data_IF_921268354477
#
_entry.id   IF_921268354477
#
_cell.length_a   1.000
_cell.length_b   1.000
_cell.length_c   1.000
_cell.angle_alpha   90.00
_cell.angle_beta   90.00
_cell.angle_gamma   90.00
#
_symmetry.space_group_name_H-M   'P 1'
#
loop_
_entity.id
_entity.type
_entity.pdbx_description
1 polymer ?
#
# COMPACT_ATOMS: atom_id res chain seq x y z
N UNK A 1 -29.24 36.28 -53.92
CA UNK A 1 -28.89 35.14 -53.75
C UNK A 1 -27.32 34.35 -53.34
N UNK A 2 -27.01 34.84 -52.27
CA UNK A 2 -25.85 34.39 -51.99
C UNK A 2 -26.03 34.05 -50.38
N UNK A 3 -25.77 31.94 -50.76
CA UNK A 3 -25.11 31.44 -49.75
C UNK A 3 -24.17 31.74 -48.99
N UNK A 4 -23.53 31.97 -47.99
CA UNK A 4 -22.81 32.22 -47.14
C UNK A 4 -22.24 30.57 -46.44
N UNK A 5 -21.40 29.32 -46.72
CA UNK A 5 -21.16 28.55 -45.92
C UNK A 5 -20.31 28.68 -45.28
N UNK A 6 -19.93 28.44 -43.96
CA UNK A 6 -19.11 28.44 -43.01
C UNK A 6 -18.24 27.54 -42.79
N UNK A 7 -16.69 26.73 -42.85
CA UNK A 7 -16.34 25.38 -42.55
C UNK A 7 -16.46 25.26 -41.24
N UNK A 8 -17.05 24.46 -40.63
CA UNK A 8 -16.91 23.82 -39.23
C UNK A 8 -15.44 23.00 -39.18
N UNK A 9 -14.80 23.41 -38.68
CA UNK A 9 -13.35 23.30 -38.08
C UNK A 9 -13.64 22.20 -37.33
N UNK A 10 -13.54 21.04 -37.46
CA UNK A 10 -13.55 19.34 -36.85
C UNK A 10 -12.41 19.46 -35.85
N UNK A 11 -12.41 20.04 -34.75
CA UNK A 11 -11.62 19.67 -33.68
C UNK A 11 -11.20 18.47 -33.45
N UNK A 12 -10.32 17.66 -34.15
CA UNK A 12 -10.35 16.02 -33.64
C UNK A 12 -9.40 16.33 -32.44
N UNK A 13 -10.57 15.57 -31.11
CA UNK A 13 -9.90 15.25 -29.95
C UNK A 13 -9.11 14.06 -30.23
N UNK A 14 -7.89 14.57 -30.39
CA UNK A 14 -6.62 13.41 -30.42
C UNK A 14 -6.53 12.80 -28.39
N UNK A 15 -6.91 11.51 -29.13
CA UNK A 15 -7.21 11.06 -27.25
C UNK A 15 -5.66 10.61 -27.68
N UNK A 16 -4.99 11.40 -26.52
CA UNK A 16 -3.63 10.81 -26.07
C UNK A 16 -3.62 9.50 -25.58
N UNK A 17 -2.83 8.58 -26.41
CA UNK A 17 -2.65 7.30 -25.40
C UNK A 17 -2.32 6.92 -24.10
N UNK A 18 -2.93 6.45 -23.29
CA UNK A 18 -3.25 6.15 -22.23
C UNK A 18 -1.97 5.32 -21.91
N UNK A 19 -0.60 5.03 -22.58
CA UNK A 19 0.30 4.08 -22.19
C UNK A 19 1.85 4.87 -22.27
N UNK A 20 2.15 5.98 -21.56
CA UNK A 20 3.24 6.31 -20.80
C UNK A 20 3.22 5.61 -19.00
N UNK A 21 3.84 4.79 -18.89
CA UNK A 21 4.15 4.27 -17.45
C UNK A 21 4.63 5.22 -16.67
N UNK A 22 4.60 6.68 -16.47
CA UNK A 22 5.25 7.72 -16.22
C UNK A 22 5.35 7.54 -14.74
N UNK A 23 6.61 6.87 -14.21
CA UNK A 23 7.24 6.32 -13.02
C UNK A 23 7.92 7.44 -11.88
N UNK A 24 7.35 7.57 -11.40
CA UNK A 24 7.44 8.81 -10.59
C UNK A 24 7.64 10.42 -11.13
N UNK A 25 6.36 10.39 -11.59
CA UNK A 25 5.69 12.10 -11.69
C UNK A 25 6.21 13.25 -11.03
N UNK A 26 6.41 14.14 -11.58
CA UNK A 26 7.26 15.39 -10.59
C UNK A 26 6.08 16.01 -9.65
N UNK A 27 6.57 16.39 -8.80
CA UNK A 27 5.91 17.31 -7.65
C UNK A 27 5.52 18.30 -8.08
N UNK A 28 4.52 18.66 -7.53
CA UNK A 28 4.40 20.50 -7.12
C UNK A 28 5.20 20.99 -6.00
N UNK A 29 6.13 21.52 -6.10
CA UNK A 29 6.77 21.73 -4.64
C UNK A 29 6.69 22.68 -3.57
N UNK A 30 5.54 23.48 -4.21
CA UNK A 30 4.07 24.77 -3.61
C UNK A 30 3.16 23.57 -2.77
N UNK A 31 2.90 23.05 -3.31
CA UNK A 31 1.84 22.06 -2.25
C UNK A 31 2.31 21.12 -1.48
N UNK A 32 1.51 20.41 0.21
CA UNK A 32 1.95 19.50 0.57
C UNK A 32 1.56 18.36 0.00
N UNK A 33 2.83 17.06 0.02
CA UNK A 33 2.97 15.49 -0.27
C UNK A 33 2.43 14.92 0.82
N UNK A 34 1.75 13.88 0.43
CA UNK A 34 1.17 12.62 0.87
C UNK A 34 1.52 11.49 0.63
N UNK A 35 1.83 10.57 0.85
CA UNK A 35 1.77 9.03 0.79
C UNK A 35 0.88 8.11 1.35
N UNK A 36 0.42 7.35 0.33
CA UNK A 36 -0.28 6.30 0.94
C UNK A 36 0.25 5.20 1.33
N UNK A 37 0.36 4.69 2.55
CA UNK A 37 1.05 3.50 3.69
C UNK A 37 -0.25 2.52 3.28
N UNK A 38 0.43 1.16 2.46
CA UNK A 38 -0.78 0.10 2.60
C UNK A 38 -0.34 -1.26 2.99
N UNK A 39 1.06 -1.06 3.20
CA UNK A 39 1.87 -2.28 3.84
C UNK A 39 2.67 -1.96 4.87
N UNK A 40 4.19 -1.88 5.40
CA UNK A 40 4.62 -1.86 6.24
C UNK A 40 4.72 -0.51 6.62
N UNK A 41 4.38 0.36 5.75
CA UNK A 41 3.69 2.25 5.92
C UNK A 41 2.88 2.07 6.64
N UNK A 42 1.65 0.79 7.08
CA UNK A 42 1.17 1.33 7.86
C UNK A 42 1.36 1.74 9.23
N UNK A 43 2.29 0.92 9.95
CA UNK A 43 3.32 0.85 11.19
C UNK A 43 4.01 2.05 11.15
N UNK A 44 3.62 2.69 12.09
CA UNK A 44 4.25 4.03 12.93
C UNK A 44 5.91 4.47 12.81
N UNK A 45 6.27 3.21 13.23
CA UNK A 45 7.99 2.71 13.32
C UNK A 45 8.48 2.62 12.34
N UNK A 46 7.81 2.05 11.19
CA UNK A 46 8.06 1.38 9.72
C UNK A 46 8.05 2.47 9.09
N UNK A 47 6.76 3.43 8.98
CA UNK A 47 7.01 5.15 8.48
C UNK A 47 8.04 5.57 8.75
N UNK A 48 8.54 6.04 10.53
CA UNK A 48 9.20 6.79 10.72
C UNK A 48 10.92 6.30 9.98
N UNK A 49 11.30 5.22 10.39
CA UNK A 49 13.07 4.41 9.85
C UNK A 49 13.08 5.18 8.49
N UNK A 50 11.96 6.03 7.50
CA UNK A 50 12.32 6.56 6.71
C UNK A 50 12.80 7.65 6.75
N UNK A 51 11.96 8.61 7.04
CA UNK A 51 11.72 9.95 7.76
C UNK A 51 11.37 10.13 9.03
N UNK A 52 11.77 10.44 9.93
CA UNK A 52 11.60 10.43 11.70
C UNK A 52 10.39 11.54 11.69
N UNK A 53 10.56 12.58 10.95
CA UNK A 53 9.84 13.87 10.72
C UNK A 53 8.23 13.40 9.87
N UNK A 54 8.52 12.17 9.41
CA UNK A 54 7.08 12.33 8.88
C UNK A 54 5.45 12.12 9.92
N UNK A 55 4.37 13.03 9.40
CA UNK A 55 3.33 13.56 9.68
C UNK A 55 2.45 12.07 10.44
N UNK A 56 1.55 12.42 11.14
CA UNK A 56 0.64 11.70 11.55
C UNK A 56 -0.37 11.08 10.39
N UNK A 57 -0.70 9.57 10.52
CA UNK A 57 -1.57 8.44 9.75
C UNK A 57 -2.99 8.92 9.87
N UNK A 58 -3.44 9.39 8.69
CA UNK A 58 -5.01 9.26 8.72
C UNK A 58 -5.61 7.92 8.51
N UNK A 59 -6.24 7.54 8.79
CA UNK A 59 -6.83 6.19 8.01
C UNK A 59 -7.91 6.70 6.61
N UNK A 60 -7.52 6.03 5.74
CA UNK A 60 -8.33 5.90 4.31
C UNK A 60 -8.80 4.81 3.72
N UNK A 61 -9.81 5.28 2.87
CA UNK A 61 -10.19 4.01 1.99
C UNK A 61 -9.64 4.27 0.74
N UNK A 62 -9.55 3.17 0.10
CA UNK A 62 -8.86 3.47 -1.80
C UNK A 62 -9.27 2.45 -2.66
N UNK A 63 -10.10 3.18 -3.58
CA UNK A 63 -10.70 2.74 -4.61
C UNK A 63 -10.35 2.52 -5.92
N UNK A 64 -10.49 1.73 -6.87
CA UNK A 64 -9.80 1.08 -8.10
C UNK A 64 -8.69 0.33 -7.88
N UNK A 65 -8.05 -0.19 -6.75
CA UNK A 65 -6.73 -0.96 -7.04
C UNK A 65 -7.11 -1.71 -5.78
N UNK A 66 -5.98 -3.01 -6.17
CA UNK A 66 -6.38 -4.17 -5.62
C UNK A 66 -4.65 -4.09 -4.72
N UNK A 67 -5.13 -4.53 -3.78
CA UNK A 67 -3.40 -4.94 -2.84
C UNK A 67 -3.65 -6.38 -2.52
N UNK A 68 -2.25 -6.85 -2.68
CA UNK A 68 -2.17 -8.16 -2.49
C UNK A 68 -0.51 -8.70 -2.42
N UNK A 69 0.10 -10.20 -2.05
CA UNK A 69 0.84 -10.23 -1.89
C UNK A 69 1.33 -10.59 -3.33
N UNK A 70 1.71 -9.63 -4.35
CA UNK A 70 2.37 -9.48 -5.31
C UNK A 70 3.53 -9.13 -5.44
N UNK A 71 4.54 -8.79 -4.53
CA UNK A 71 5.81 -8.09 -5.08
C UNK A 71 6.84 -8.87 -4.17
N UNK A 72 7.27 -10.25 -5.40
CA UNK A 72 8.64 -10.57 -4.97
C UNK A 72 9.74 -9.65 -4.78
N UNK A 73 10.13 -9.85 -3.10
CA UNK A 73 11.50 -9.29 -2.92
C UNK A 73 12.97 -9.89 -2.99
N UNK A 74 13.68 -9.70 -3.74
CA UNK A 74 14.85 -9.92 -3.75
C UNK A 74 15.92 -9.64 -2.93
N UNK A 75 16.06 -10.13 -1.49
CA UNK A 75 17.16 -9.66 -0.68
C UNK A 75 18.58 -10.62 -0.83
N UNK A 76 19.55 -10.11 -0.87
CA UNK A 76 21.19 -10.80 -0.46
C UNK A 76 20.34 -11.99 0.60
N UNK A 77 20.56 -13.24 -0.14
CA UNK A 77 20.31 -14.64 0.56
C UNK A 77 18.77 -14.88 1.36
N UNK A 78 17.90 -13.69 1.17
CA UNK A 78 16.51 -14.32 1.31
C UNK A 78 15.44 -13.85 0.25
N UNK A 79 14.62 -14.24 0.07
CA UNK A 79 13.82 -14.43 -0.38
C UNK A 79 11.94 -14.48 0.21
N UNK A 80 11.58 -13.03 -0.21
CA UNK A 80 10.19 -12.78 0.51
C UNK A 80 9.09 -12.63 -0.77
N UNK A 81 7.77 -12.24 -0.23
CA UNK A 81 6.93 -11.62 -1.11
C UNK A 81 6.41 -10.60 -0.65
N UNK A 82 6.57 -9.68 -0.57
CA UNK A 82 5.80 -8.71 -0.41
C UNK A 82 4.59 -8.05 -0.72
N UNK A 83 4.17 -7.10 0.25
CA UNK A 83 2.61 -6.64 -0.57
C UNK A 83 2.91 -5.34 -1.65
N UNK A 84 1.95 -5.80 -2.80
CA UNK A 84 1.68 -4.18 -3.19
C UNK A 84 0.67 -4.53 -3.88
N UNK A 85 0.55 -3.54 -4.92
CA UNK A 85 -1.13 -2.40 -5.15
C UNK A 85 -0.90 -2.51 -6.89
N UNK A 86 -1.83 -3.01 -7.62
CA UNK A 86 -2.00 -2.56 -8.88
C UNK A 86 -3.65 -2.09 -8.94
N UNK A 87 -3.67 -1.25 -10.04
CA UNK A 87 -4.76 -0.97 -10.57
C UNK A 87 -5.91 -2.27 -10.94
N UNK A 88 -7.06 -1.88 -10.31
CA UNK A 88 -7.86 -2.60 -10.11
C UNK A 88 -9.64 -2.25 -10.24
N UNK A 89 -10.09 -1.68 -11.30
CA UNK A 89 -11.54 -0.96 -10.85
C UNK A 89 -12.63 -1.31 -10.08
N UNK A 90 -12.47 -2.21 -9.61
CA UNK A 90 -13.91 -2.97 -8.61
C UNK A 90 -13.32 -3.57 -7.37
N UNK A 91 -12.14 -3.23 -7.31
CA UNK A 91 -11.21 -3.76 -5.80
C UNK A 91 -10.83 -2.46 -5.16
N UNK A 92 -10.93 -2.29 -3.67
CA UNK A 92 -10.53 -1.41 -2.45
C UNK A 92 -9.82 -1.86 -1.68
N UNK A 93 -9.14 -1.27 -0.53
CA UNK A 93 -9.03 -1.55 0.33
C UNK A 93 -8.54 -0.63 1.27
N UNK A 94 -8.85 -0.61 2.79
CA UNK A 94 -8.05 0.42 3.36
C UNK A 94 -6.53 0.50 3.74
N UNK A 95 -6.50 1.88 3.71
CA UNK A 95 -4.98 2.27 4.18
C UNK A 95 -4.42 3.21 5.34
N UNK A 96 -3.55 3.88 4.83
CA UNK A 96 -3.19 5.16 5.44
C UNK A 96 -2.81 6.21 4.64
N UNK A 97 -3.02 7.54 5.20
CA UNK A 97 -2.18 8.80 4.70
C UNK A 97 -1.19 9.32 5.33
N UNK A 98 0.16 9.61 5.02
CA UNK A 98 0.82 10.74 6.22
C UNK A 98 1.14 12.02 5.16
N UNK A 99 1.50 13.14 5.90
CA UNK A 99 2.12 14.62 5.30
C UNK A 99 3.62 14.24 5.06
N UNK A 100 4.36 14.33 4.22
CA UNK A 100 5.53 14.44 4.01
C UNK A 100 6.39 15.83 4.58
N UNK A 101 7.19 15.91 5.46
CA UNK A 101 7.97 17.24 5.64
C UNK A 101 8.53 18.11 4.82
N UNK A 102 8.11 19.65 4.25
CA UNK A 102 8.67 20.26 3.56
C UNK A 102 9.97 20.40 2.65
N UNK A 103 10.08 19.31 2.14
CA UNK A 103 11.93 19.30 1.76
C UNK A 103 11.96 18.50 1.21
N UNK A 104 11.87 19.01 -0.43
CA UNK A 104 12.19 17.87 -1.55
C UNK A 104 12.90 17.04 -1.70
N UNK A 105 13.69 16.43 -0.93
CA UNK A 105 14.13 15.30 -0.94
C UNK A 105 13.10 14.11 -0.09
N UNK A 106 12.06 14.91 0.35
CA UNK A 106 11.40 14.09 1.16
C UNK A 106 10.50 12.64 0.70
N UNK A 107 10.06 13.11 -0.66
CA UNK A 107 9.88 12.32 -1.51
C UNK A 107 11.04 11.24 -1.78
N UNK A 108 12.04 12.08 -2.78
CA UNK A 108 12.55 11.13 -2.98
C UNK A 108 13.58 9.82 -2.08
N UNK A 109 13.81 10.02 -0.94
CA UNK A 109 13.79 9.34 -0.01
C UNK A 109 12.55 7.70 0.18
N UNK A 110 11.45 8.55 0.00
CA UNK A 110 10.64 6.95 -0.23
C UNK A 110 10.73 6.76 -1.60
N UNK A 111 11.19 7.15 -2.92
CA UNK A 111 11.03 7.01 -3.95
C UNK A 111 12.48 5.71 -3.84
N UNK A 112 13.38 6.00 -3.02
CA UNK A 112 14.15 4.91 -3.16
C UNK A 112 14.42 4.04 -2.08
N UNK A 113 13.34 4.00 -0.99
CA UNK A 113 12.85 2.81 -0.70
C UNK A 113 12.16 1.91 -1.09
N UNK A 114 11.11 2.27 -1.85
CA UNK A 114 10.17 2.04 -2.47
C UNK A 114 10.39 1.45 -4.25
N UNK A 115 12.33 1.28 -4.37
CA UNK A 115 12.63 1.66 -5.74
C UNK A 115 12.05 0.30 -6.36
N UNK A 116 11.64 -0.66 -6.34
CA UNK A 116 10.76 -1.95 -6.96
C UNK A 116 9.24 -1.55 -7.26
N UNK A 117 8.61 -0.60 -7.08
CA UNK A 117 7.53 -0.20 -6.86
C UNK A 117 7.78 1.18 -8.04
N UNK A 118 6.53 2.36 -8.24
CA UNK A 118 6.68 3.44 -9.01
C UNK A 118 5.44 4.22 -8.64
N UNK A 119 6.02 5.07 -8.29
CA UNK A 119 4.83 6.27 -7.67
C UNK A 119 4.17 6.69 -8.45
N UNK A 120 2.79 6.78 -8.16
CA UNK A 120 1.47 7.83 -9.13
C UNK A 120 0.53 8.05 -8.08
N UNK A 121 0.20 9.52 -9.17
CA UNK A 121 -0.61 10.00 -8.13
C UNK A 121 -2.20 9.28 -8.01
N UNK A 122 -2.96 9.85 -7.02
CA UNK A 122 -3.96 9.90 -6.50
C UNK A 122 -5.12 10.79 -7.25
N UNK A 123 -6.83 10.45 -7.84
CA UNK A 123 -7.20 11.64 -7.99
C UNK A 123 -8.28 11.45 -6.83
N UNK A 124 -9.09 13.06 -6.36
CA UNK A 124 -9.81 12.97 -5.48
C UNK A 124 -11.05 11.55 -5.52
N UNK A 125 -11.11 11.14 -6.26
CA UNK A 125 -12.53 9.96 -6.37
C UNK A 125 -11.50 8.81 -5.75
N UNK A 126 -10.72 8.33 -6.24
CA UNK A 126 -9.52 7.31 -5.61
C UNK A 126 -8.88 7.04 -4.13
N UNK A 127 -9.67 7.89 -3.22
CA UNK A 127 -9.12 7.76 -1.71
C UNK A 127 -10.50 9.16 -1.13
N UNK A 128 -10.92 8.11 -0.20
CA UNK A 128 -11.42 8.78 0.81
C UNK A 128 -11.07 8.77 2.69
N UNK A 129 -11.32 9.80 2.92
CA UNK A 129 -11.32 9.42 5.00
C UNK A 129 -12.22 8.59 5.55
N UNK A 130 -11.14 7.38 6.43
CA UNK A 130 -12.54 6.54 7.12
C UNK A 130 -12.23 7.29 8.55
N UNK A 131 -12.28 8.44 8.74
CA UNK A 131 -12.41 9.32 10.31
C UNK A 131 -13.47 10.41 9.44
N UNK A 132 -13.91 11.27 10.95
CA UNK A 132 -14.05 12.47 10.68
C UNK A 132 -13.67 13.47 10.37
N UNK A 133 -12.17 13.68 10.26
CA UNK A 133 -10.98 14.55 9.21
C UNK A 133 -11.42 14.54 7.89
N UNK A 134 -11.61 15.32 7.31
CA UNK A 134 -11.35 15.84 5.63
C UNK A 134 -9.76 15.56 5.59
N UNK A 135 -9.91 14.67 4.24
CA UNK A 135 -9.02 14.97 3.42
C UNK A 135 -8.26 16.18 3.00
N UNK A 136 -6.72 16.31 3.85
CA UNK A 136 -6.36 17.68 3.57
C UNK A 136 -5.49 17.86 2.14
N UNK A 137 -5.43 19.14 1.96
CA UNK A 137 -4.95 19.52 0.31
C UNK A 137 -3.75 19.65 0.29
N UNK A 138 -3.53 18.51 -1.62
CA UNK A 138 -2.08 18.19 -1.43
C UNK A 138 -2.41 17.21 -2.55
N UNK A 139 -1.09 16.75 -2.61
CA UNK A 139 -0.93 15.83 -3.85
C UNK A 139 -0.85 14.44 -3.51
N UNK A 140 -1.35 13.32 -3.24
CA UNK A 140 -1.18 12.01 -2.71
C UNK A 140 -0.48 11.20 -3.62
N UNK A 141 0.29 10.32 -2.72
CA UNK A 141 0.80 9.32 -3.73
C UNK A 141 0.86 7.99 -3.67
N UNK A 142 0.31 7.08 -4.54
CA UNK A 142 1.02 5.55 -4.26
C UNK A 142 1.55 4.81 -4.98
N UNK A 143 1.84 3.63 -4.26
CA UNK A 143 3.18 3.35 -4.71
C UNK A 143 2.65 1.72 -5.61
N UNK A 144 2.92 2.04 -6.87
CA UNK A 144 1.80 0.87 -7.61
C UNK A 144 3.33 -0.38 -7.94
N UNK A 145 3.18 -1.84 -7.94
CA UNK A 145 3.76 -2.73 -8.16
C UNK A 145 4.05 -2.77 -9.95
N UNK A 146 5.39 -2.55 -10.10
CA UNK A 146 5.61 -2.75 -11.91
C UNK A 146 5.10 -4.08 -12.31
N UNK A 147 4.10 -4.05 -13.08
CA UNK A 147 3.64 -5.23 -14.08
C UNK A 147 4.83 -6.25 -14.31
N UNK A 148 6.24 -5.47 -14.72
CA UNK A 148 6.97 -7.08 -15.23
C UNK A 148 7.49 -7.60 -13.98
N UNK A 149 7.40 -7.24 -12.71
CA UNK A 149 7.61 -8.06 -11.45
C UNK A 149 6.84 -8.48 -10.12
N UNK A 150 5.34 -8.50 -11.20
CA UNK A 150 4.44 -9.30 -10.42
C UNK A 150 4.23 -10.69 -9.96
N UNK A 151 4.25 -11.03 -9.29
CA UNK A 151 4.25 -12.20 -8.79
C UNK A 151 3.68 -12.99 -7.49
N UNK A 152 2.63 -13.70 -7.81
CA UNK A 152 2.17 -14.65 -6.46
C UNK A 152 3.24 -15.29 -5.72
N UNK A 153 2.78 -15.32 -4.25
CA UNK A 153 3.87 -16.22 -3.55
C UNK A 153 4.28 -17.59 -4.03
N UNK A 154 5.17 -17.61 -3.46
CA UNK A 154 5.95 -19.13 -4.21
C UNK A 154 6.80 -20.04 -3.31
N UNK A 155 7.06 -21.15 -3.10
CA UNK A 155 7.94 -21.80 -2.56
C UNK A 155 9.23 -20.71 -2.78
N UNK A 156 9.81 -20.53 -3.36
CA UNK A 156 10.47 -19.54 -3.82
C UNK A 156 10.76 -18.45 -3.20
N UNK A 157 9.45 -17.74 -3.33
CA UNK A 157 9.07 -16.34 -2.87
C UNK A 157 7.90 -16.53 -1.57
N UNK A 158 8.34 -16.79 -0.51
CA UNK A 158 7.12 -17.07 0.51
C UNK A 158 6.58 -16.00 0.70
N UNK A 159 5.54 -15.92 1.36
CA UNK A 159 5.12 -14.99 2.73
C UNK A 159 5.93 -14.73 3.82
N UNK A 160 6.57 -14.13 4.33
CA UNK A 160 7.17 -14.06 5.88
C UNK A 160 6.46 -13.81 6.75
N UNK A 161 6.13 -14.22 8.15
CA UNK A 161 5.45 -13.76 8.78
C UNK A 161 5.77 -12.11 9.60
N UNK A 162 7.21 -12.49 10.00
CA UNK A 162 7.19 -10.91 10.28
C UNK A 162 6.93 -9.68 9.31
N UNK A 163 6.78 -9.43 8.16
CA UNK A 163 6.63 -9.13 7.22
C UNK A 163 4.92 -8.94 7.55
N UNK A 164 4.32 -9.86 7.85
CA UNK A 164 2.61 -9.82 7.97
C UNK A 164 2.50 -9.27 9.38
N UNK A 165 3.51 -9.56 10.08
CA UNK A 165 3.34 -8.82 11.79
C UNK A 165 3.36 -7.48 11.92
N UNK A 166 4.41 -7.17 10.62
CA UNK A 166 4.75 -5.55 10.78
C UNK A 166 3.91 -4.48 10.33
N UNK A 167 3.00 -5.38 8.84
CA UNK A 167 1.62 -4.75 8.56
C UNK A 167 0.46 -4.64 9.60
N UNK A 168 0.44 -5.78 10.00
CA UNK A 168 -1.26 -5.86 10.69
C UNK A 168 -0.59 -4.97 11.81
N UNK A 169 0.36 -5.22 12.24
CA UNK A 169 0.82 -4.21 14.06
C UNK A 169 0.41 -2.57 13.04
N UNK A 170 0.84 -2.21 12.30
CA UNK A 170 0.39 -1.29 11.69
C UNK A 170 -1.06 -1.23 11.31
N UNK A 171 -1.93 -2.18 11.25
CA UNK A 171 -3.19 -1.84 11.31
C UNK A 171 -4.12 -1.70 12.71
N UNK A 172 -3.29 -2.50 13.42
CA UNK A 172 -4.03 -2.64 14.97
C UNK A 172 -3.85 -1.12 15.81
N UNK A 173 -2.59 -0.44 15.27
CA UNK A 173 -1.95 0.73 15.78
C UNK A 173 -2.88 1.99 15.67
N UNK A 174 -3.50 2.15 14.09
CA UNK A 174 -4.54 2.76 13.35
C UNK A 174 -5.71 2.40 13.93
N UNK A 175 -6.04 0.94 14.20
CA UNK A 175 -7.46 0.38 14.65
C UNK A 175 -7.61 1.05 16.19
N UNK A 176 -6.94 1.04 16.86
CA UNK A 176 -6.78 1.40 18.23
C UNK A 176 -6.93 3.30 18.15
N UNK A 177 -5.70 4.29 17.81
CA UNK A 177 -5.71 5.64 17.30
C UNK A 177 -7.04 5.71 16.71
N UNK A 178 -7.61 5.73 16.46
CA UNK A 178 -8.99 6.07 15.32
C UNK A 178 -10.08 5.25 15.91
N UNK A 179 -10.18 4.91 16.83
CA UNK A 179 -11.57 3.70 17.10
C UNK A 179 -12.24 3.35 16.58
N UNK A 180 -11.50 2.62 15.09
CA UNK A 180 -11.71 2.16 14.11
C UNK A 180 -11.98 0.02 14.06
N UNK A 181 -13.47 -0.35 15.01
CA UNK A 181 -13.29 -1.59 15.36
C UNK A 181 -12.78 -2.29 14.04
N UNK A 182 -13.35 -2.48 13.37
CA UNK A 182 -12.60 -3.26 12.06
C UNK A 182 -12.01 -3.14 11.30
N UNK A 183 -10.95 -1.87 11.31
CA UNK A 183 -9.75 -1.46 10.72
C UNK A 183 -8.64 -2.49 10.68
N UNK A 184 -8.14 -3.21 11.33
CA UNK A 184 -7.13 -5.02 11.18
C UNK A 184 -8.08 -5.90 10.23
N UNK A 185 -9.77 -5.94 10.66
CA UNK A 185 -10.18 -6.93 9.81
C UNK A 185 -9.92 -6.78 8.31
N UNK A 186 -10.22 -5.78 8.06
CA UNK A 186 -10.41 -4.89 6.37
C UNK A 186 -8.98 -4.77 6.19
N UNK A 187 -7.83 -4.79 6.53
CA UNK A 187 -6.64 -4.96 6.21
C UNK A 187 -6.22 -6.43 5.64
N UNK A 188 -6.93 -7.57 6.36
CA UNK A 188 -6.90 -8.86 5.98
C UNK A 188 -7.68 -9.19 4.91
N UNK A 189 -9.01 -9.02 4.62
CA UNK A 189 -9.83 -9.27 4.22
C UNK A 189 -9.69 -8.53 2.74
N UNK A 190 -9.19 -7.57 2.28
CA UNK A 190 -9.43 -6.84 1.60
C UNK A 190 -7.59 -6.94 1.10
N UNK A 191 -7.05 -7.77 1.50
CA UNK A 191 -5.62 -8.29 1.00
C UNK A 191 -5.71 -9.57 0.54
N UNK A 192 -5.53 -9.59 -1.25
CA UNK A 192 -5.34 -10.76 -1.68
C UNK A 192 -4.56 -11.40 -1.54
N UNK A 193 -4.60 -12.80 -2.21
CA UNK A 193 -2.89 -13.50 -2.80
C UNK A 193 -2.86 -14.49 -1.20
N UNK A 194 -3.13 -14.43 -0.41
CA UNK A 194 -2.70 -15.24 1.22
C UNK A 194 -2.49 -16.72 0.17
N UNK A 195 -1.28 -17.36 1.01
CA UNK A 195 -0.90 -18.46 0.04
C UNK A 195 -0.63 -19.36 1.51
N UNK A 196 -0.39 -21.16 0.78
CA UNK A 196 -0.12 -21.86 1.72
C UNK A 196 2.11 -21.92 1.99
N UNK A 197 2.34 -21.09 0.53
CA UNK A 197 3.69 -20.57 0.66
C UNK A 197 4.00 -19.19 1.53
N UNK A 198 4.11 -19.33 2.67
CA UNK A 198 3.74 -19.29 3.83
C UNK A 198 4.87 -19.45 4.86
N UNK A 199 6.26 -18.71 5.59
CA UNK A 199 6.95 -19.17 6.10
C UNK A 199 6.73 -18.28 7.68
N UNK A 200 6.98 -18.96 9.01
CA UNK A 200 7.22 -18.31 10.43
C UNK A 200 8.26 -17.98 10.69
N UNK A 201 9.18 -16.65 10.68
CA UNK A 201 10.30 -16.45 10.78
C UNK A 201 10.70 -15.27 11.37
N UNK A 202 9.59 -15.26 12.89
CA UNK A 202 9.68 -15.15 13.65
C UNK A 202 10.77 -15.40 14.59
N UNK A 203 11.33 -14.52 15.21
CA UNK A 203 12.47 -14.74 16.29
C UNK A 203 12.08 -16.21 17.40
N UNK A 204 10.95 -16.28 17.75
CA UNK A 204 10.37 -17.12 18.71
C UNK A 204 9.55 -17.21 18.19
N UNK A 205 9.02 -18.53 17.37
CA UNK A 205 7.69 -19.14 16.27
C UNK A 205 6.50 -19.28 17.36
N UNK A 206 6.58 -20.03 18.95
CA UNK A 206 6.55 -20.63 19.61
C UNK A 206 6.22 -19.51 20.97
N UNK A 207 6.95 -18.62 20.84
CA UNK A 207 6.82 -17.61 22.03
C UNK A 207 6.65 -16.32 21.03
N UNK A 208 5.92 -15.67 20.41
CA UNK A 208 6.27 -14.31 19.52
C UNK A 208 6.48 -13.31 20.28
N UNK A 209 5.55 -13.09 21.49
CA UNK A 209 5.12 -12.02 21.99
C UNK A 209 6.23 -11.53 22.45
N UNK A 210 7.33 -12.35 22.77
CA UNK A 210 8.83 -11.93 23.50
C UNK A 210 9.19 -10.68 22.42
N UNK A 211 9.13 -10.66 20.82
CA UNK A 211 9.36 -9.57 20.44
C UNK A 211 8.87 -8.83 19.11
N UNK A 212 7.17 -9.31 19.55
CA UNK A 212 6.47 -8.73 18.60
C UNK A 212 4.96 -8.92 19.34
N UNK A 213 4.73 -7.81 20.39
CA UNK A 213 4.00 -7.85 21.21
C UNK A 213 2.23 -8.18 21.22
N UNK A 214 1.88 -7.60 20.12
CA UNK A 214 0.62 -8.11 18.83
C UNK A 214 0.43 -9.56 18.43
N UNK A 215 1.72 -10.09 18.76
CA UNK A 215 1.44 -11.41 18.01
C UNK A 215 0.35 -12.51 18.60
N UNK A 216 -0.18 -12.44 19.26
CA UNK A 216 -1.45 -13.20 19.81
C UNK A 216 -2.39 -12.63 18.88
N UNK A 217 -2.89 -11.40 18.88
CA UNK A 217 -3.83 -10.57 18.24
C UNK A 217 -3.75 -10.98 17.08
N UNK A 218 -3.07 -10.67 16.23
CA UNK A 218 -1.96 -10.86 14.89
C UNK A 218 -2.75 -12.69 14.40
N UNK A 219 -2.50 -13.32 15.39
CA UNK A 219 -2.61 -15.40 15.07
C UNK A 219 -4.09 -15.24 14.94
N UNK A 220 -4.78 -14.41 16.25
CA UNK A 220 -6.27 -14.78 16.60
C UNK A 220 -6.87 -14.42 14.57
N UNK A 221 -6.81 -13.17 14.26
CA UNK A 221 -7.75 -12.73 13.31
C UNK A 221 -6.90 -12.98 12.21
N UNK A 222 -5.64 -13.61 11.89
CA UNK A 222 -5.17 -14.26 10.60
C UNK A 222 -5.87 -15.88 10.39
N UNK A 223 -6.04 -16.45 11.69
CA UNK A 223 -6.72 -17.68 12.13
C UNK A 223 -8.45 -17.60 11.90
N UNK A 224 -9.10 -16.27 12.08
CA UNK A 224 -10.10 -16.13 11.84
C UNK A 224 -10.82 -15.64 10.43
N UNK A 225 -9.78 -14.74 9.58
CA UNK A 225 -9.85 -14.40 8.49
C UNK A 225 -9.40 -15.34 7.34
N UNK A 226 -7.97 -15.84 7.32
CA UNK A 226 -7.29 -16.76 6.52
C UNK A 226 -6.74 -17.94 6.63
N UNK A 227 -8.18 -18.80 7.29
CA UNK A 227 -7.95 -20.01 8.07
C UNK A 227 -6.67 -20.79 7.14
N UNK A 228 -7.16 -21.26 6.15
CA UNK A 228 -6.54 -22.12 4.95
C UNK A 228 -5.00 -21.89 5.26
N UNK A 229 -4.56 -20.98 4.54
CA UNK A 229 -3.06 -20.46 4.15
C UNK A 229 -2.68 -20.48 6.28
N UNK A 230 -2.85 -20.15 7.35
CA UNK A 230 -2.64 -19.58 8.48
C UNK A 230 -2.46 -21.38 8.86
N UNK A 231 -3.23 -22.34 8.54
CA UNK A 231 -3.04 -23.38 8.74
C UNK A 231 -1.50 -24.24 8.54
N UNK A 232 -0.94 -24.13 7.72
CA UNK A 232 -0.20 -24.23 6.54
C UNK A 232 1.11 -23.52 6.79
N UNK A 233 1.01 -22.13 7.84
CA UNK A 233 2.49 -22.00 7.91
C UNK A 233 3.51 -22.71 8.81
N UNK A 234 4.87 -22.75 7.70
CA UNK A 234 6.08 -23.71 8.43
C UNK A 234 6.87 -22.84 9.05
N UNK A 235 7.85 -23.66 10.00
CA UNK A 235 8.45 -22.73 11.04
C UNK A 235 9.52 -22.63 10.14
N UNK A 236 10.61 -21.66 10.02
CA UNK A 236 11.64 -21.46 9.52
C UNK A 236 13.11 -20.72 10.44
#
# INVERSE_FOLDING_TARGET
MQSIVLPISLFALMSMPIDADHCHPPIEQQQAQYIVGYGSLMASSSKHSTIQSAGPSLPVHIQGFKRGWISPGNLPGFKITFLGVVRAPQDDFNAVIFKLPRQPEAIHAYDQRERSYCRHALQPEEIQSLTSQALPPGQWWIYLSKKKILQKPSQRYPIVQSYVDLFLKGCLEQAKRHHLKHFAQTCIQTTHYWSNHWVNDRIYPRRPFIHEPHAVTIDHLLKQFVPQPFKHIRIE
#
